data_IF_566146951953
#
_entry.id   IF_566146951953
#
_cell.length_a   1.000
_cell.length_b   1.000
_cell.length_c   1.000
_cell.angle_alpha   90.00
_cell.angle_beta   90.00
_cell.angle_gamma   90.00
#
_symmetry.space_group_name_H-M   'P 1'
#
loop_
_entity.id
_entity.type
_entity.pdbx_description
1 polymer ?
#
# COMPACT_ATOMS: atom_id res chain seq x y z
N UNK A 1 -49.76 -3.07 38.21
CA UNK A 1 -48.36 -2.86 38.13
C UNK A 1 -47.51 -4.06 36.86
N UNK A 2 -47.30 -3.07 35.97
CA UNK A 2 -47.16 -3.63 34.89
C UNK A 2 -44.91 -3.09 34.52
N UNK A 3 -44.33 -4.26 34.78
CA UNK A 3 -43.22 -4.58 35.05
C UNK A 3 -42.81 -4.32 33.22
N UNK A 4 -42.07 -3.59 32.47
CA UNK A 4 -41.09 -3.43 31.72
C UNK A 4 -40.07 -3.64 31.61
N UNK A 5 -39.74 -5.25 31.07
CA UNK A 5 -38.50 -5.61 31.02
C UNK A 5 -37.51 -5.23 29.75
N UNK A 6 -36.25 -4.21 30.27
CA UNK A 6 -35.72 -3.77 29.32
C UNK A 6 -34.90 -4.70 29.05
N UNK A 7 -34.91 -5.35 27.71
CA UNK A 7 -33.49 -6.86 27.25
C UNK A 7 -33.18 -5.46 26.63
N UNK A 8 -31.98 -5.20 27.10
CA UNK A 8 -30.62 -4.85 26.36
C UNK A 8 -29.94 -5.84 25.47
N UNK A 9 -30.53 -5.40 24.25
CA UNK A 9 -29.74 -6.35 23.34
C UNK A 9 -28.78 -5.64 23.08
N UNK A 10 -27.58 -6.28 23.38
CA UNK A 10 -26.03 -6.17 22.77
C UNK A 10 -26.28 -5.60 21.59
N UNK A 11 -25.60 -4.00 21.46
CA UNK A 11 -25.41 -3.28 20.21
C UNK A 11 -24.09 -4.19 19.66
N UNK A 12 -24.60 -4.95 18.94
CA UNK A 12 -22.63 -5.10 17.97
C UNK A 12 -22.59 -4.18 17.05
N UNK A 13 -21.72 -3.39 17.51
CA UNK A 13 -20.75 -2.46 16.72
C UNK A 13 -20.17 -3.10 15.71
N UNK A 14 -21.33 -2.92 14.93
CA UNK A 14 -21.03 -2.72 13.35
C UNK A 14 -19.51 -2.18 13.43
N UNK A 15 -18.35 -2.24 13.36
CA UNK A 15 -17.56 -1.38 13.28
C UNK A 15 -16.76 -1.27 11.43
N UNK A 16 -17.87 -0.32 11.44
CA UNK A 16 -17.91 0.62 10.02
C UNK A 16 -16.05 0.75 9.87
N UNK A 17 -16.01 -0.13 8.63
CA UNK A 17 -14.54 0.23 8.33
C UNK A 17 -14.31 2.05 7.51
N UNK A 18 -14.49 2.70 8.41
CA UNK A 18 -13.95 4.36 7.84
C UNK A 18 -12.74 4.50 8.58
N UNK A 19 -11.73 4.04 7.96
CA UNK A 19 -10.34 4.89 8.82
C UNK A 19 -9.51 3.55 8.12
N UNK A 20 -8.41 3.90 8.26
CA UNK A 20 -6.77 2.94 8.12
C UNK A 20 -6.87 1.61 8.51
N UNK A 21 -8.02 0.69 8.69
CA UNK A 21 -7.57 -0.31 9.17
C UNK A 21 -7.41 -0.64 10.54
N UNK A 22 -7.34 0.49 11.58
CA UNK A 22 -6.95 0.45 12.62
C UNK A 22 -5.26 0.18 12.84
N UNK A 23 -4.67 0.60 11.62
CA UNK A 23 -3.19 1.27 11.85
C UNK A 23 -3.61 2.98 12.11
N UNK A 24 -2.58 3.08 12.96
CA UNK A 24 -2.40 4.50 13.54
C UNK A 24 -1.06 4.92 13.85
N UNK A 25 -0.76 6.16 13.25
CA UNK A 25 0.54 6.74 12.90
C UNK A 25 0.22 8.31 14.44
N UNK A 26 0.98 8.26 15.10
CA UNK A 26 1.14 10.07 16.12
C UNK A 26 1.40 10.88 14.82
N UNK A 27 0.40 12.08 15.37
CA UNK A 27 0.50 13.32 14.20
C UNK A 27 1.91 13.55 14.28
N UNK A 28 2.46 13.24 15.44
CA UNK A 28 3.66 14.36 14.98
C UNK A 28 5.02 13.10 14.41
N UNK A 29 4.80 11.66 14.13
CA UNK A 29 5.25 11.00 13.25
C UNK A 29 4.67 10.95 12.10
N UNK A 30 3.83 11.52 11.70
CA UNK A 30 3.07 11.81 9.96
C UNK A 30 4.49 12.73 9.75
N UNK A 31 4.88 12.12 8.43
CA UNK A 31 5.72 12.65 7.18
C UNK A 31 5.20 13.41 6.04
N UNK A 32 5.45 14.23 5.64
CA UNK A 32 4.94 14.76 4.25
C UNK A 32 3.74 15.25 4.56
N UNK A 33 3.07 16.29 3.68
CA UNK A 33 2.12 17.01 3.79
C UNK A 33 1.17 16.78 2.05
N UNK A 34 -0.15 16.98 2.70
CA UNK A 34 -1.47 16.86 1.10
C UNK A 34 -0.52 17.78 0.39
N UNK A 35 -0.04 18.01 -0.71
CA UNK A 35 0.40 18.30 -1.60
C UNK A 35 0.14 18.33 -3.24
N UNK A 36 0.11 19.48 -3.95
CA UNK A 36 -0.18 19.81 -5.42
C UNK A 36 0.07 18.31 -5.59
N UNK A 37 -0.91 17.20 -6.19
CA UNK A 37 -0.51 16.03 -7.09
C UNK A 37 -0.51 16.45 -8.42
N UNK A 38 0.32 15.94 -8.76
CA UNK A 38 0.73 16.18 -10.44
C UNK A 38 0.83 15.17 -11.64
N UNK A 39 -0.08 13.44 -10.85
CA UNK A 39 -0.10 12.37 -11.65
C UNK A 39 -1.57 12.15 -11.65
N UNK A 40 -2.21 11.94 -12.86
CA UNK A 40 -3.44 11.42 -13.02
C UNK A 40 -4.37 11.14 -12.32
N UNK A 41 -5.44 11.11 -11.70
CA UNK A 41 -6.37 10.43 -11.28
C UNK A 41 -7.52 9.72 -12.53
N UNK A 42 -7.89 8.41 -11.98
CA UNK A 42 -8.69 7.88 -13.41
C UNK A 42 -9.76 7.00 -11.98
N UNK A 43 -10.92 7.05 -12.65
CA UNK A 43 -11.86 6.48 -11.87
C UNK A 43 -11.70 4.78 -12.44
N UNK A 44 -12.12 3.46 -11.78
CA UNK A 44 -11.91 2.08 -12.59
C UNK A 44 -12.75 1.87 -13.17
N UNK A 45 -13.71 2.81 -13.18
CA UNK A 45 -15.44 1.94 -13.50
C UNK A 45 -15.52 2.51 -15.08
N UNK A 46 -14.72 3.53 -15.17
CA UNK A 46 -14.84 4.29 -16.97
C UNK A 46 -13.07 4.01 -17.60
N UNK A 47 -12.02 3.24 -16.85
CA UNK A 47 -11.02 3.09 -17.75
C UNK A 47 -11.09 1.80 -18.28
N UNK A 48 -10.95 1.75 -19.14
CA UNK A 48 -11.05 0.24 -20.36
C UNK A 48 -9.82 -0.22 -20.72
N UNK A 49 -9.41 -1.13 -21.05
CA UNK A 49 -7.98 -1.60 -21.39
C UNK A 49 -7.83 -0.89 -23.00
N UNK A 50 -8.94 -0.96 -23.73
CA UNK A 50 -8.31 0.18 -24.46
C UNK A 50 -7.54 1.10 -24.35
N UNK A 51 -8.04 1.90 -24.00
CA UNK A 51 -7.41 3.26 -23.02
C UNK A 51 -6.40 2.66 -22.29
N UNK A 52 -6.28 1.81 -21.75
CA UNK A 52 -5.17 1.52 -20.74
C UNK A 52 -3.91 1.21 -21.80
N UNK A 53 -4.13 0.33 -22.32
CA UNK A 53 -3.08 0.26 -23.34
C UNK A 53 -2.90 1.03 -23.85
N UNK A 54 -3.62 2.00 -24.94
CA UNK A 54 -3.10 3.37 -25.28
C UNK A 54 -2.35 4.20 -25.01
N UNK A 55 -3.02 4.94 -23.64
CA UNK A 55 -2.46 6.03 -22.63
C UNK A 55 -1.67 5.36 -21.89
N UNK A 56 -1.58 4.47 -20.96
CA UNK A 56 -0.94 4.59 -20.15
C UNK A 56 0.25 3.27 -19.96
N UNK A 57 -0.32 2.55 -20.40
CA UNK A 57 0.54 0.93 -20.46
C UNK A 57 2.07 1.21 -20.66
N UNK A 58 2.11 2.31 -21.69
CA UNK A 58 3.92 2.36 -22.29
C UNK A 58 4.27 3.52 -21.91
N UNK A 59 3.56 4.78 -21.56
CA UNK A 59 3.70 6.38 -21.58
C UNK A 59 3.82 7.11 -20.79
N UNK A 60 2.91 6.95 -19.61
CA UNK A 60 2.59 7.94 -18.18
C UNK A 60 1.94 6.96 -17.05
N UNK A 61 2.21 7.79 -16.14
CA UNK A 61 1.45 6.53 -14.90
C UNK A 61 -0.10 7.88 -14.50
N UNK A 62 -1.03 6.85 -13.77
CA UNK A 62 -2.16 6.83 -13.49
C UNK A 62 -2.40 6.07 -12.34
N UNK A 63 -3.33 6.98 -11.20
CA UNK A 63 -3.61 6.84 -10.08
C UNK A 63 -5.27 6.17 -10.47
N UNK A 64 -5.49 5.01 -9.75
CA UNK A 64 -6.93 4.66 -10.23
C UNK A 64 -7.68 4.16 -8.54
N UNK A 65 -8.90 4.80 -9.03
CA UNK A 65 -9.53 4.74 -7.51
C UNK A 65 -10.79 4.20 -7.72
N UNK A 66 -11.84 3.73 -6.79
CA UNK A 66 -12.90 3.41 -6.94
C UNK A 66 -12.20 1.46 -7.32
N UNK A 67 -11.59 1.46 -6.88
CA UNK A 67 -11.05 -0.61 -6.71
C UNK A 67 -11.89 -1.15 -5.76
N UNK A 68 -12.79 -2.56 -6.43
CA UNK A 68 -13.22 -3.30 -5.32
C UNK A 68 -12.08 -4.26 -4.51
N UNK A 69 -12.40 -4.10 -3.77
CA UNK A 69 -11.19 -4.87 -2.47
C UNK A 69 -11.16 -4.90 -1.39
N UNK A 70 -12.57 -4.59 -1.01
CA UNK A 70 -13.07 -4.84 -0.11
C UNK A 70 -12.58 -6.01 0.85
N UNK A 71 -12.99 -7.37 0.23
CA UNK A 71 -12.16 -8.62 1.49
C UNK A 71 -10.89 -8.36 1.64
N UNK A 72 -9.88 -7.55 0.86
CA UNK A 72 -8.47 -7.32 1.16
C UNK A 72 -8.40 -6.23 2.34
N UNK A 73 -9.29 -5.46 2.45
CA UNK A 73 -9.00 -4.28 3.06
C UNK A 73 -9.24 -4.86 4.66
N UNK A 74 -10.66 -5.35 4.55
CA UNK A 74 -11.41 -6.63 6.15
C UNK A 74 -9.76 -6.88 6.52
N UNK A 75 -9.31 -7.77 5.92
CA UNK A 75 -8.30 -9.30 6.15
C UNK A 75 -6.95 -8.24 6.24
N UNK A 76 -6.55 -6.86 5.88
CA UNK A 76 -5.79 -6.29 6.40
C UNK A 76 -5.70 -5.27 7.53
N UNK A 77 -7.21 -5.55 7.86
CA UNK A 77 -7.40 -4.81 9.01
C UNK A 77 -6.04 -4.86 10.62
N UNK A 78 -5.52 -4.12 11.68
CA UNK A 78 -4.72 -4.21 11.91
C UNK A 78 -4.99 -5.92 13.37
N UNK A 79 -6.16 -5.65 13.82
CA UNK A 79 -6.82 -6.48 14.40
C UNK A 79 -6.59 -7.91 14.03
N UNK A 80 -7.32 -7.91 12.79
CA UNK A 80 -7.71 -9.25 11.93
C UNK A 80 -6.34 -9.60 11.50
N UNK A 81 -4.94 -8.99 11.22
CA UNK A 81 -3.70 -9.38 10.79
C UNK A 81 -3.38 -10.01 12.39
N UNK A 82 -3.35 -9.34 13.34
CA UNK A 82 -2.53 -9.57 14.21
C UNK A 82 -3.34 -11.04 14.80
N UNK A 83 -4.96 -11.54 14.20
CA UNK A 83 -5.29 -12.49 15.16
C UNK A 83 -5.12 -13.64 14.06
N UNK A 84 -4.89 -13.22 13.01
CA UNK A 84 -4.48 -14.56 11.76
C UNK A 84 -2.93 -14.92 11.88
N UNK A 85 -2.22 -13.84 12.01
CA UNK A 85 -0.66 -13.92 11.78
C UNK A 85 0.35 -14.08 12.48
N UNK A 86 -0.26 -13.23 13.87
CA UNK A 86 0.81 -13.07 14.90
C UNK A 86 1.98 -13.73 15.02
N UNK A 87 1.73 -14.81 15.02
CA UNK A 87 2.70 -16.36 15.15
C UNK A 87 3.59 -16.55 13.95
N UNK A 88 3.50 -16.21 13.07
CA UNK A 88 3.96 -16.29 11.87
C UNK A 88 5.53 -16.16 11.29
N UNK A 89 6.24 -16.76 11.05
CA UNK A 89 8.05 -16.70 11.01
C UNK A 89 8.07 -15.73 10.01
N UNK A 90 9.64 -14.46 10.37
CA UNK A 90 10.78 -14.20 9.71
C UNK A 90 10.87 -13.27 9.68
N UNK A 91 12.40 -12.61 10.07
CA UNK A 91 13.45 -13.33 11.25
C UNK A 91 13.06 -13.08 12.55
N UNK A 92 11.64 -12.22 12.33
CA UNK A 92 11.11 -11.95 14.37
C UNK A 92 9.34 -12.50 13.86
N UNK A 93 8.46 -12.57 14.90
CA UNK A 93 6.86 -13.11 14.19
C UNK A 93 6.45 -11.53 13.77
N UNK A 94 5.71 -12.07 12.82
CA UNK A 94 4.69 -10.95 12.77
C UNK A 94 4.61 -9.87 13.98
N UNK A 95 3.84 -10.72 14.78
CA UNK A 95 3.35 -9.76 15.98
C UNK A 95 4.72 -8.98 16.73
N UNK A 96 5.95 -9.74 16.70
CA UNK A 96 6.61 -8.77 17.40
C UNK A 96 6.99 -7.86 16.25
N UNK A 97 7.28 -7.85 15.13
CA UNK A 97 7.56 -6.95 13.95
C UNK A 97 6.30 -5.70 14.29
N UNK A 98 4.96 -5.94 14.28
CA UNK A 98 4.41 -4.96 14.49
C UNK A 98 4.21 -4.78 15.71
N UNK A 99 4.74 -5.21 17.04
CA UNK A 99 4.86 -4.25 18.32
C UNK A 99 6.23 -3.76 18.24
N UNK A 100 7.06 -4.18 18.17
CA UNK A 100 8.43 -3.94 18.07
C UNK A 100 9.62 -3.05 16.99
N UNK A 101 8.91 -3.01 15.91
CA UNK A 101 9.71 -2.68 14.33
C UNK A 101 8.85 -1.86 13.70
N UNK A 102 7.57 -2.21 14.12
CA UNK A 102 6.86 -1.19 13.09
C UNK A 102 6.80 0.49 13.82
N UNK A 103 7.63 0.70 13.71
CA UNK A 103 7.42 2.34 14.26
C UNK A 103 8.00 3.25 13.25
N UNK A 104 7.44 4.53 13.63
CA UNK A 104 7.91 5.52 12.60
C UNK A 104 9.46 5.92 12.41
N UNK A 105 9.68 6.43 11.53
CA UNK A 105 11.12 6.88 11.20
C UNK A 105 11.39 8.36 11.19
N UNK A 106 13.10 8.93 11.64
CA UNK A 106 12.89 10.02 11.59
C UNK A 106 14.65 10.45 10.91
N UNK A 107 15.07 11.77 10.68
CA UNK A 107 15.96 11.54 9.60
C UNK A 107 17.70 10.73 10.69
N UNK A 108 17.29 10.75 12.32
CA UNK A 108 18.16 10.61 13.10
C UNK A 108 18.69 9.11 12.98
N UNK A 109 17.35 8.17 12.43
CA UNK A 109 17.70 6.68 12.41
C UNK A 109 18.38 6.18 11.99
N UNK A 110 19.09 5.22 12.10
CA UNK A 110 19.89 4.51 11.52
C UNK A 110 19.10 3.23 10.73
N UNK A 111 19.81 3.37 9.41
CA UNK A 111 19.61 2.28 7.74
C UNK A 111 19.14 0.68 8.57
N UNK A 112 19.93 0.44 9.39
CA UNK A 112 20.00 -0.68 9.87
C UNK A 112 19.00 -1.11 11.41
N UNK A 113 18.21 0.13 11.55
CA UNK A 113 16.93 0.16 12.67
C UNK A 113 15.51 0.18 11.82
N UNK A 114 15.77 0.43 10.49
CA UNK A 114 14.49 0.93 9.88
C UNK A 114 14.19 -0.29 9.11
N UNK A 115 12.76 -0.83 9.49
CA UNK A 115 12.55 -2.20 9.02
C UNK A 115 10.99 -1.69 8.46
N UNK A 116 11.92 -2.39 7.17
CA UNK A 116 9.92 -2.25 6.40
C UNK A 116 9.87 -4.05 5.70
N UNK A 117 8.75 -4.81 5.84
CA UNK A 117 8.48 -5.91 5.69
C UNK A 117 7.60 -5.65 3.95
N UNK A 118 8.49 -6.03 3.15
CA UNK A 118 8.10 -5.69 2.00
C UNK A 118 8.76 -6.61 0.96
N UNK A 119 8.72 -6.99 -0.15
CA UNK A 119 9.74 -7.64 -1.30
C UNK A 119 9.25 -8.67 -1.61
N UNK A 120 10.54 -9.73 -1.55
CA UNK A 120 10.33 -11.00 -1.49
C UNK A 120 9.92 -11.81 -0.50
N UNK A 121 8.35 -11.90 -0.76
CA UNK A 121 7.44 -12.56 0.59
C UNK A 121 7.59 -14.23 0.34
N UNK A 122 7.28 -15.09 1.49
CA UNK A 122 7.08 -16.36 1.41
C UNK A 122 5.82 -16.47 1.09
N UNK A 123 5.32 -16.72 -0.38
CA UNK A 123 4.38 -16.93 -1.06
C UNK A 123 3.46 -18.07 -0.83
N UNK A 124 4.16 -19.38 -0.25
CA UNK A 124 3.02 -20.28 0.67
C UNK A 124 2.69 -19.73 2.10
N UNK A 125 3.85 -19.14 2.45
CA UNK A 125 2.78 -18.31 3.83
C UNK A 125 1.66 -17.24 3.96
N UNK A 126 2.05 -16.62 2.76
CA UNK A 126 0.66 -15.85 2.68
C UNK A 126 -0.27 -15.98 1.36
N UNK A 127 0.07 -17.09 0.98
CA UNK A 127 -1.04 -17.38 0.38
C UNK A 127 -2.90 -16.99 0.47
N UNK A 128 -3.34 -17.05 1.71
CA UNK A 128 -4.24 -16.89 1.81
C UNK A 128 -4.76 -15.57 2.21
N UNK A 129 -3.62 -14.39 2.41
CA UNK A 129 -4.12 -13.34 2.09
C UNK A 129 -3.68 -12.99 0.56
N UNK A 130 -2.69 -13.05 0.28
CA UNK A 130 -2.44 -12.55 -1.27
C UNK A 130 -3.82 -13.51 -2.45
N UNK A 131 -4.19 -13.92 -2.31
CA UNK A 131 -5.44 -14.75 -2.75
C UNK A 131 -6.85 -13.96 -2.83
N UNK A 132 -6.75 -13.26 -1.24
CA UNK A 132 -8.08 -11.94 -1.30
C UNK A 132 -8.18 -11.01 -1.87
N UNK A 133 -6.65 -10.56 -3.06
CA UNK A 133 -6.78 -9.45 -3.07
C UNK A 133 -7.56 -9.74 -4.88
N UNK A 134 -8.42 -9.06 -5.35
CA UNK A 134 -8.61 -8.48 -6.46
C UNK A 134 -7.51 -8.51 -7.30
N UNK A 135 -6.76 -8.37 -8.38
CA UNK A 135 -6.33 -7.80 -9.13
C UNK A 135 -6.86 -6.90 -10.10
N UNK A 136 -5.92 -5.72 -10.44
CA UNK A 136 -6.34 -4.70 -11.14
C UNK A 136 -7.08 -5.44 -12.27
N UNK A 137 -8.25 -5.08 -13.52
CA UNK A 137 -9.03 -6.01 -13.94
C UNK A 137 -8.00 -5.21 -15.61
N UNK A 138 -7.28 -4.24 -15.74
CA UNK A 138 -6.27 -4.35 -16.80
C UNK A 138 -4.92 -5.21 -16.86
N UNK A 139 -4.53 -5.11 -18.07
CA UNK A 139 -3.63 -6.35 -18.20
C UNK A 139 -2.65 -5.73 -19.13
N UNK A 140 -1.49 -6.17 -19.08
CA UNK A 140 -0.29 -5.85 -20.26
C UNK A 140 -0.34 -7.22 -20.94
N UNK A 141 0.19 -7.12 -22.51
CA UNK A 141 0.14 -8.53 -23.20
C UNK A 141 1.39 -8.67 -22.61
N UNK A 142 0.90 -10.14 -22.55
CA UNK A 142 2.27 -10.83 -22.45
C UNK A 142 2.55 -10.87 -21.28
N UNK A 143 2.75 -10.28 -20.18
CA UNK A 143 2.62 -10.42 -18.47
C UNK A 143 2.17 -11.13 -17.71
N UNK A 144 2.83 -11.65 -16.70
CA UNK A 144 1.92 -11.86 -15.50
C UNK A 144 1.98 -11.42 -14.37
N UNK A 145 1.44 -11.11 -13.61
CA UNK A 145 1.54 -10.33 -12.12
C UNK A 145 2.05 -11.62 -11.01
N UNK A 146 2.95 -10.93 -10.54
CA UNK A 146 3.48 -11.51 -9.10
C UNK A 146 2.91 -10.43 -8.06
N UNK A 147 2.18 -11.07 -6.87
CA UNK A 147 2.09 -10.00 -6.06
C UNK A 147 3.16 -10.21 -4.72
N UNK A 148 3.45 -9.40 -3.94
CA UNK A 148 4.02 -8.93 -2.48
C UNK A 148 3.13 -7.68 -1.66
N UNK A 149 2.38 -8.31 -0.67
CA UNK A 149 1.55 -7.13 0.08
C UNK A 149 3.25 -6.81 1.85
N UNK A 150 2.90 -5.52 1.92
CA UNK A 150 4.10 -4.92 2.66
C UNK A 150 3.21 -4.27 4.24
N UNK A 151 3.81 -4.03 4.94
CA UNK A 151 3.24 -2.72 5.97
C UNK A 151 4.84 -2.60 6.31
N UNK A 152 4.79 -0.87 6.87
CA UNK A 152 5.71 -0.36 6.50
C UNK A 152 5.53 0.93 7.52
N UNK A 153 6.18 1.58 8.63
CA UNK A 153 5.82 2.73 9.54
C UNK A 153 6.21 4.07 8.65
N UNK A 154 5.61 4.74 9.25
CA UNK A 154 5.82 6.77 8.96
C UNK A 154 7.18 6.85 8.27
N UNK A 155 7.83 7.48 7.67
CA UNK A 155 8.86 8.39 7.58
C UNK A 155 10.33 7.18 6.56
N UNK A 156 9.73 5.38 6.53
CA UNK A 156 10.05 4.36 5.84
C UNK A 156 9.48 4.57 4.40
N UNK A 157 10.44 4.09 2.92
CA UNK A 157 10.13 4.27 1.58
C UNK A 157 11.15 3.39 0.69
N UNK A 158 11.03 3.39 -0.37
CA UNK A 158 11.92 3.11 -1.15
C UNK A 158 12.59 3.99 -2.39
N UNK A 159 14.14 4.23 -2.31
CA UNK A 159 14.80 5.01 -2.65
C UNK A 159 14.48 5.39 -3.93
N UNK A 160 14.90 6.28 -4.71
CA UNK A 160 14.75 6.42 -6.32
C UNK A 160 15.56 5.50 -7.12
N UNK A 161 14.26 4.27 -7.87
CA UNK A 161 14.83 3.04 -8.63
C UNK A 161 14.18 2.88 -10.08
N UNK A 162 14.30 2.02 -10.75
CA UNK A 162 13.98 1.66 -11.66
C UNK A 162 13.57 -0.20 -11.58
N UNK A 163 12.99 -0.90 -12.82
CA UNK A 163 13.09 -1.73 -12.79
C UNK A 163 14.17 -2.56 -13.41
N UNK A 164 15.29 -3.05 -13.03
CA UNK A 164 16.43 -3.72 -14.52
C UNK A 164 18.19 -3.27 -13.89
N UNK A 165 18.50 -3.41 -14.46
CA UNK A 165 20.19 -3.57 -14.09
C UNK A 165 20.55 -1.68 -14.33
N UNK A 166 21.13 -1.54 -13.51
CA UNK A 166 21.48 0.38 -13.33
C UNK A 166 22.48 0.71 -12.10
N UNK A 167 23.03 1.70 -12.44
CA UNK A 167 23.75 2.77 -11.70
C UNK A 167 22.38 4.32 -11.99
N UNK A 168 22.41 4.84 -10.46
CA UNK A 168 21.33 5.85 -10.11
C UNK A 168 22.39 7.35 -9.96
N UNK A 169 22.26 7.93 -10.43
CA UNK A 169 22.39 9.58 -9.83
C UNK A 169 21.47 10.25 -10.24
N UNK A 170 20.65 10.86 -9.00
CA UNK A 170 19.87 11.90 -8.74
C UNK A 170 20.22 14.02 -9.12
N UNK A 171 20.38 14.43 -10.55
CA UNK A 171 20.54 15.43 -10.55
C UNK A 171 20.10 17.14 -9.78
N UNK A 172 19.99 17.69 -9.88
CA UNK A 172 19.42 18.80 -9.43
C UNK A 172 18.72 19.30 -11.00
N UNK A 173 17.69 19.18 -10.66
CA UNK A 173 16.42 19.50 -11.92
C UNK A 173 15.84 20.81 -11.37
N UNK A 174 15.71 21.59 -12.47
CA UNK A 174 14.93 22.76 -12.56
C UNK A 174 13.42 22.36 -12.20
N UNK A 175 12.16 23.59 -11.80
CA UNK A 175 11.07 22.84 -11.00
C UNK A 175 10.27 21.73 -12.51
N UNK A 176 10.21 22.61 -13.27
CA UNK A 176 9.36 21.67 -14.61
C UNK A 176 9.73 20.45 -14.87
N UNK A 177 10.98 20.32 -14.90
CA UNK A 177 11.80 18.42 -14.94
C UNK A 177 11.76 18.13 -14.03
N UNK A 178 11.33 18.32 -12.49
CA UNK A 178 11.13 17.83 -11.17
C UNK A 178 10.63 16.19 -11.43
N UNK A 179 10.40 15.26 -10.65
CA UNK A 179 9.55 13.97 -10.70
C UNK A 179 8.20 14.56 -10.58
N UNK A 180 7.12 13.61 -11.26
CA UNK A 180 5.41 13.62 -10.50
C UNK A 180 5.86 13.14 -9.29
N UNK A 181 4.79 13.74 -8.39
CA UNK A 181 4.63 13.86 -6.97
C UNK A 181 2.90 13.85 -6.36
N UNK A 182 2.85 12.52 -5.91
CA UNK A 182 1.43 12.42 -5.21
C UNK A 182 1.25 12.17 -4.11
N UNK A 183 0.39 12.46 -2.96
CA UNK A 183 0.07 11.71 -2.18
C UNK A 183 -1.09 10.33 -2.30
N UNK A 184 -0.75 9.54 -2.07
CA UNK A 184 -1.84 8.29 -2.61
C UNK A 184 -2.97 8.17 -1.46
N UNK A 185 -4.08 7.79 -2.02
CA UNK A 185 -5.14 7.45 -0.88
C UNK A 185 -5.41 6.30 -0.58
N UNK A 186 -5.88 6.02 0.78
CA UNK A 186 -6.43 4.23 1.01
C UNK A 186 -7.32 4.04 -0.02
N UNK A 187 -7.44 2.90 -0.79
CA UNK A 187 -8.52 2.18 -2.07
C UNK A 187 -7.85 2.77 -3.24
N UNK A 188 -6.38 3.52 -3.57
CA UNK A 188 -6.13 3.76 -4.65
C UNK A 188 -4.54 2.73 -5.08
N UNK A 189 -5.02 2.86 -6.66
CA UNK A 189 -3.74 1.92 -7.16
C UNK A 189 -2.96 2.67 -8.01
N UNK A 190 -1.84 2.91 -7.55
CA UNK A 190 -0.82 3.52 -9.02
C UNK A 190 -0.71 2.51 -10.22
N UNK A 191 -0.90 2.68 -11.17
CA UNK A 191 0.24 2.38 -12.23
C UNK A 191 1.18 3.31 -12.62
N UNK A 192 2.32 2.75 -13.40
CA UNK A 192 3.40 2.94 -14.18
C UNK A 192 3.96 2.47 -14.57
N UNK A 193 4.72 2.65 -15.82
CA UNK A 193 5.06 2.09 -17.09
C UNK A 193 6.36 1.07 -16.69
N UNK A 194 6.82 0.28 -17.46
CA UNK A 194 7.98 -0.59 -16.82
C UNK A 194 9.20 0.75 -17.18
N UNK A 195 10.10 0.37 -16.51
CA UNK A 195 12.01 1.57 -16.16
C UNK A 195 11.29 2.69 -16.09
N UNK A 196 10.40 3.29 -15.36
CA UNK A 196 9.96 4.33 -14.68
C UNK A 196 10.67 4.13 -14.04
N UNK A 197 11.65 5.42 -13.82
CA UNK A 197 12.00 5.77 -12.29
C UNK A 197 11.19 6.78 -11.69
N UNK A 198 11.05 6.04 -10.00
CA UNK A 198 10.37 6.20 -8.99
C UNK A 198 10.62 6.03 -7.61
N UNK A 199 10.21 6.91 -6.52
CA UNK A 199 10.46 6.34 -5.20
C UNK A 199 8.88 6.36 -4.28
N UNK A 200 9.13 5.90 -3.17
CA UNK A 200 7.90 5.76 -2.40
C UNK A 200 8.36 6.32 -1.04
N UNK A 201 7.46 7.04 -0.29
CA UNK A 201 7.46 7.06 1.10
C UNK A 201 6.06 7.02 2.11
N UNK A 202 6.25 6.26 3.08
CA UNK A 202 5.06 5.91 3.49
C UNK A 202 5.30 7.07 4.33
N UNK A 203 3.84 8.19 4.42
CA UNK A 203 3.53 9.21 4.96
C UNK A 203 3.07 8.82 6.40
N UNK A 204 2.39 7.73 6.59
CA UNK A 204 1.66 7.43 7.84
C UNK A 204 1.95 5.77 7.75
N UNK A 205 1.22 4.92 8.84
CA UNK A 205 1.74 3.46 8.98
C UNK A 205 0.66 2.99 7.44
N UNK A 206 1.69 2.26 7.06
CA UNK A 206 0.88 2.05 5.52
C UNK A 206 0.70 0.43 5.37
N UNK A 207 -0.30 -0.44 5.40
CA UNK A 207 0.21 -1.97 4.32
C UNK A 207 -0.73 -1.52 2.83
N UNK A 208 0.33 -2.15 2.16
CA UNK A 208 -0.27 -1.76 0.96
C UNK A 208 0.10 -3.10 0.01
N UNK A 209 -0.40 -3.61 -1.13
CA UNK A 209 0.13 -4.51 -2.25
C UNK A 209 0.35 -4.16 -3.04
N UNK A 210 1.67 -4.69 -3.75
CA UNK A 210 2.13 -4.43 -5.24
C UNK A 210 2.07 -5.75 -6.17
N UNK A 211 1.45 -5.61 -7.33
CA UNK A 211 1.46 -6.16 -8.34
C UNK A 211 2.69 -5.91 -9.38
N UNK A 212 3.77 -7.05 -9.34
CA UNK A 212 5.29 -6.71 -10.40
C UNK A 212 4.82 -7.40 -11.30
N UNK A 213 4.24 -6.89 -12.59
CA UNK A 213 3.95 -7.52 -13.63
C UNK A 213 5.41 -7.58 -14.72
N UNK A 214 5.51 -9.25 -15.30
CA UNK A 214 6.70 -9.42 -15.59
C UNK A 214 6.17 -10.14 -16.95
N UNK A 215 7.47 -10.18 -17.91
CA UNK A 215 7.19 -10.86 -19.41
C UNK A 215 6.60 -12.72 -19.10
#
# INVERSE_FOLDING_TARGET
MLLLLLICLPIHAEVALEGDGGWVTDKKDVVGQEGPCNIERHDARELTEKEFLHRYAYAEPVIIYNIDNEEFREKTAKQRMIDDWKDSPKPTTFGDYVETQLKAQNRDTLGNETMYLFGDIDQTLWAPLLQSYKLPKWSLPGHKPALSFGIAGAGTGVPFHFHGPGFAEYPALPREKRPLECLMKPGEVIYFPDKWWHATLNTETSVFISTFLSP
#
